data_IF_936501677967
#
_entry.id   IF_936501677967
#
_cell.length_a   1.000
_cell.length_b   1.000
_cell.length_c   1.000
_cell.angle_alpha   90.00
_cell.angle_beta   90.00
_cell.angle_gamma   90.00
#
_symmetry.space_group_name_H-M   'P 1'
#
loop_
_entity.id
_entity.type
_entity.pdbx_description
1 polymer ?
#
# COMPACT_ATOMS: atom_id res chain seq x y z
N UNK A 1 -3.89 -10.82 -16.01
CA UNK A 1 -4.22 -9.20 -15.40
C UNK A 1 -4.30 -9.00 -14.18
N UNK A 2 -5.88 -8.85 -14.20
CA UNK A 2 -5.75 -9.03 -12.67
C UNK A 2 -5.41 -9.85 -11.19
N UNK A 3 -5.48 -11.21 -11.92
CA UNK A 3 -5.11 -12.06 -10.62
C UNK A 3 -3.66 -12.04 -10.34
N UNK A 4 -2.89 -11.67 -11.55
CA UNK A 4 -1.21 -11.64 -11.09
C UNK A 4 -1.00 -10.32 -10.79
N UNK A 5 -1.78 -9.41 -10.94
CA UNK A 5 -1.74 -7.75 -10.11
C UNK A 5 -1.96 -8.40 -8.30
N UNK A 6 -3.54 -8.87 -8.02
CA UNK A 6 -3.47 -9.02 -6.85
C UNK A 6 -2.64 -9.89 -6.13
N UNK A 7 -2.06 -10.90 -6.56
CA UNK A 7 -1.21 -12.18 -5.97
C UNK A 7 0.22 -11.25 -5.53
N UNK A 8 0.96 -10.82 -7.03
CA UNK A 8 2.15 -10.16 -6.76
C UNK A 8 1.99 -8.63 -5.61
N UNK A 9 1.32 -7.92 -5.93
CA UNK A 9 1.49 -6.73 -4.73
C UNK A 9 0.98 -7.38 -3.40
N UNK A 10 -0.24 -8.31 -3.18
CA UNK A 10 -0.32 -8.62 -1.90
C UNK A 10 0.97 -9.63 -1.34
N UNK A 11 1.66 -10.12 -2.01
CA UNK A 11 2.88 -11.34 -1.75
C UNK A 11 4.37 -10.29 -1.55
N UNK A 12 3.85 -9.61 -2.08
CA UNK A 12 5.04 -8.44 -2.17
C UNK A 12 4.88 -7.76 -0.68
N UNK A 13 3.97 -7.19 -0.62
CA UNK A 13 3.65 -6.04 1.06
C UNK A 13 4.05 -7.47 1.94
N UNK A 14 3.50 -8.67 1.77
CA UNK A 14 3.52 -9.98 2.70
C UNK A 14 4.84 -10.15 3.05
N UNK A 15 5.61 -10.74 1.94
CA UNK A 15 7.11 -10.64 2.29
C UNK A 15 8.02 -9.64 2.54
N UNK A 16 7.43 -8.71 2.29
CA UNK A 16 8.34 -7.15 3.06
C UNK A 16 8.21 -7.29 4.78
N UNK A 17 7.25 -7.44 5.01
CA UNK A 17 6.79 -7.81 7.08
C UNK A 17 7.32 -8.65 7.52
N UNK A 18 7.37 -10.21 6.52
CA UNK A 18 8.17 -11.08 7.06
C UNK A 18 9.60 -11.21 7.23
N UNK A 19 10.19 -10.45 6.12
CA UNK A 19 11.34 -10.42 5.90
C UNK A 19 11.95 -9.30 7.05
N UNK A 20 11.21 -7.96 7.93
CA UNK A 20 11.55 -7.25 8.63
C UNK A 20 11.12 -7.95 10.12
N UNK A 21 10.69 -9.09 10.33
CA UNK A 21 9.79 -9.70 11.44
C UNK A 21 8.78 -8.77 11.77
N UNK A 22 7.90 -7.84 11.60
CA UNK A 22 6.77 -6.88 11.38
C UNK A 22 5.36 -7.89 11.15
N UNK A 23 4.34 -7.65 11.51
CA UNK A 23 3.03 -7.88 11.77
C UNK A 23 2.47 -6.84 11.06
N UNK A 24 1.16 -6.56 10.87
CA UNK A 24 0.24 -6.02 10.78
C UNK A 24 -0.13 -4.61 11.54
N UNK A 25 0.22 -5.09 12.78
CA UNK A 25 -0.04 -4.62 14.24
C UNK A 25 1.31 -3.58 14.29
N UNK A 26 2.41 -3.96 13.86
CA UNK A 26 3.09 -2.50 13.55
C UNK A 26 3.10 -1.80 12.51
N UNK A 27 2.40 -1.62 11.58
CA UNK A 27 2.12 -0.28 10.19
C UNK A 27 0.82 0.32 10.81
N UNK A 28 1.17 1.73 10.79
CA UNK A 28 0.63 2.57 10.90
C UNK A 28 -0.37 2.55 9.48
N UNK A 29 0.29 2.36 8.37
CA UNK A 29 -0.76 3.08 6.82
C UNK A 29 -0.02 2.10 5.78
N UNK A 30 -1.05 1.55 4.76
CA UNK A 30 -0.88 1.06 4.01
C UNK A 30 -1.10 2.10 2.48
N UNK A 31 -0.52 2.62 2.20
CA UNK A 31 -0.52 3.01 0.95
C UNK A 31 -0.56 2.47 -0.30
N UNK A 32 -1.48 1.97 -0.92
CA UNK A 32 -1.51 1.25 -2.15
C UNK A 32 -1.42 1.94 -3.66
N UNK A 33 -0.83 1.43 -4.52
CA UNK A 33 -1.55 1.25 -5.66
C UNK A 33 -2.84 1.69 -5.87
N UNK A 34 -3.68 2.95 -6.48
CA UNK A 34 -4.51 3.54 -6.75
C UNK A 34 -5.43 2.73 -7.83
N UNK A 35 -5.83 1.74 -7.91
CA UNK A 35 -5.76 1.10 -9.45
C UNK A 35 -7.18 -0.04 -9.19
N UNK A 36 -7.84 -0.54 -7.91
CA UNK A 36 -8.79 -1.11 -7.67
C UNK A 36 -8.89 -1.45 -6.32
N UNK A 37 -10.09 -1.08 -5.73
CA UNK A 37 -10.16 -1.20 -4.47
C UNK A 37 -10.29 -3.07 -4.05
N UNK A 38 -10.98 -3.67 -4.83
CA UNK A 38 -10.15 -5.35 -4.75
C UNK A 38 -9.22 -5.84 -4.70
N UNK A 39 -8.28 -5.38 -5.06
CA UNK A 39 -7.06 -5.59 -5.19
C UNK A 39 -6.01 -5.00 -4.07
N UNK A 40 -6.64 -3.65 -3.51
CA UNK A 40 -6.15 -3.22 -2.49
C UNK A 40 -6.52 -3.99 -1.11
N UNK A 41 -7.59 -4.06 -1.26
CA UNK A 41 -8.52 -5.38 0.02
C UNK A 41 -8.01 -6.68 0.03
N UNK A 42 -7.45 -6.98 -1.16
CA UNK A 42 -6.52 -8.35 -0.93
C UNK A 42 -5.19 -7.97 -0.50
N UNK A 43 -4.72 -7.10 -0.32
CA UNK A 43 -3.28 -6.85 0.01
C UNK A 43 -3.47 -6.43 1.19
N UNK A 44 -4.19 -5.55 1.98
CA UNK A 44 -4.39 -4.89 3.08
C UNK A 44 -4.65 -6.90 4.12
N UNK A 45 -6.05 -7.82 3.45
CA UNK A 45 -5.94 -8.85 4.47
C UNK A 45 -4.64 -9.84 4.13
N UNK A 46 -3.91 -9.65 2.98
CA UNK A 46 -3.41 -10.13 3.38
C UNK A 46 -2.15 -10.32 4.40
N UNK A 47 -1.68 -9.20 4.25
CA UNK A 47 -0.84 -8.45 5.16
C UNK A 47 -1.31 -8.31 6.90
N UNK A 48 -2.66 -8.69 7.29
CA UNK A 48 -3.21 -8.55 8.24
C UNK A 48 -3.91 -6.64 8.95
N UNK A 49 -3.75 -6.58 7.90
CA UNK A 49 -4.02 -4.62 8.23
C UNK A 49 -5.71 -4.44 7.77
N UNK A 50 -6.50 -3.16 8.93
CA UNK A 50 -7.83 -3.63 8.62
C UNK A 50 -8.14 -2.30 7.96
N UNK A 51 -9.64 -2.13 7.24
CA UNK A 51 -9.88 -1.15 6.53
C UNK A 51 -9.43 0.68 6.14
N UNK A 52 -9.30 0.57 8.07
CA UNK A 52 -9.45 2.41 8.26
C UNK A 52 -7.57 2.26 8.44
N UNK A 53 -7.06 1.37 8.11
CA UNK A 53 -5.20 2.03 8.11
C UNK A 53 -5.18 1.67 6.48
N UNK A 54 -5.84 1.50 5.30
CA UNK A 54 -5.10 1.64 4.27
C UNK A 54 -6.09 3.18 3.53
N UNK A 55 -5.22 3.35 3.05
CA UNK A 55 -5.11 5.03 2.50
C UNK A 55 -5.77 4.81 1.30
N UNK A 56 -6.87 5.69 0.95
CA UNK A 56 -8.19 5.65 -0.33
C UNK A 56 -8.07 6.99 -0.52
N UNK A 57 -7.49 7.17 -1.87
CA UNK A 57 -8.31 8.66 -3.20
C UNK A 57 -8.03 8.60 -4.48
N UNK A 58 -8.62 6.83 -4.43
CA UNK A 58 -8.96 6.44 -5.87
C UNK A 58 -10.54 7.01 -6.18
N UNK A 59 -11.18 7.73 -5.61
CA UNK A 59 -12.50 7.78 -5.68
C UNK A 59 -12.29 9.23 -6.05
N UNK A 60 -11.27 10.07 -5.82
CA UNK A 60 -11.04 11.63 -6.61
C UNK A 60 -10.28 11.20 -7.51
N UNK A 61 -9.27 10.63 -8.20
CA UNK A 61 -8.20 11.04 -9.05
C UNK A 61 -8.34 9.41 -10.14
N UNK A 62 -9.20 8.47 -9.25
CA UNK A 62 -8.37 6.88 -10.48
C UNK A 62 -7.58 6.70 -10.35
N UNK A 63 -7.04 5.64 -11.21
CA UNK A 63 -5.96 5.48 -12.01
C UNK A 63 -4.92 5.95 -12.27
N UNK A 64 -3.90 6.79 -11.56
CA UNK A 64 -2.56 7.69 -11.91
C UNK A 64 -1.63 7.16 -12.48
N UNK A 65 -1.48 5.89 -12.67
CA UNK A 65 -0.46 4.88 -13.00
C UNK A 65 0.67 5.19 -11.35
N UNK A 66 2.36 5.71 -11.83
CA UNK A 66 2.85 5.84 -11.12
C UNK A 66 2.99 7.50 -9.91
N UNK A 67 2.08 8.09 -10.20
CA UNK A 67 1.27 9.34 -9.52
C UNK A 67 0.22 8.60 -7.86
N UNK A 68 0.34 7.77 -8.30
CA UNK A 68 -1.04 7.11 -7.16
C UNK A 68 -0.67 7.26 -5.91
N UNK A 69 0.83 6.34 -5.58
CA UNK A 69 1.73 6.79 -4.55
C UNK A 69 1.34 8.51 -3.49
N UNK A 70 1.95 9.59 -4.49
CA UNK A 70 2.64 10.38 -4.02
C UNK A 70 1.01 11.37 -4.14
N UNK A 71 0.26 11.33 -4.65
CA UNK A 71 -1.28 11.56 -4.52
C UNK A 71 -1.73 11.24 -3.33
N UNK A 72 -1.46 10.05 -3.04
CA UNK A 72 -2.59 9.56 -1.83
C UNK A 72 -1.62 9.75 -0.59
N UNK A 73 -0.25 9.91 -0.95
CA UNK A 73 0.24 10.60 0.81
C UNK A 73 0.31 11.95 0.78
N UNK A 74 -0.35 12.99 -0.23
CA UNK A 74 -0.16 14.27 -0.15
C UNK A 74 -1.73 14.65 0.21
N UNK A 75 -2.58 13.55 0.27
CA UNK A 75 -4.09 14.00 0.50
C UNK A 75 -4.31 13.70 1.88
N UNK A 76 -3.28 12.84 2.24
CA UNK A 76 -3.58 12.15 3.49
C UNK A 76 -2.69 12.74 4.68
N UNK A 77 -1.68 13.42 4.33
CA UNK A 77 -0.63 14.10 5.05
C UNK A 77 -0.53 14.39 6.21
N UNK A 78 -1.57 15.46 6.33
CA UNK A 78 -2.14 15.57 8.05
C UNK A 78 -2.67 14.69 9.03
N UNK A 79 -2.88 13.19 8.31
CA UNK A 79 -2.95 12.28 9.30
C UNK A 79 -1.56 11.83 9.68
N UNK A 80 -0.70 11.58 8.86
CA UNK A 80 0.38 11.19 9.18
C UNK A 80 1.38 11.74 10.42
N UNK A 81 2.17 11.13 10.91
CA UNK A 81 2.78 11.66 12.79
C UNK A 81 4.27 10.76 12.32
N UNK A 82 5.02 11.69 12.42
CA UNK A 82 6.58 11.41 12.74
C UNK A 82 6.75 9.61 13.53
N UNK A 83 7.10 9.20 12.68
CA UNK A 83 7.93 7.59 13.43
C UNK A 83 6.56 6.58 13.07
N UNK A 84 5.36 6.51 12.33
CA UNK A 84 4.59 5.71 11.55
C UNK A 84 5.50 5.22 10.17
N UNK A 85 5.29 3.55 10.49
CA UNK A 85 5.38 3.05 9.54
C UNK A 85 4.84 2.76 8.50
N UNK A 86 5.12 2.73 7.38
CA UNK A 86 4.17 2.90 6.07
C UNK A 86 4.95 1.70 5.61
N UNK A 87 3.86 1.24 4.80
CA UNK A 87 4.16 0.45 3.76
C UNK A 87 3.27 0.90 2.02
N UNK A 88 4.02 0.93 1.27
CA UNK A 88 3.87 1.19 -0.12
C UNK A 88 3.81 0.02 -0.61
N UNK A 89 3.16 -0.10 -1.32
CA UNK A 89 2.55 -1.03 -2.47
C UNK A 89 2.31 -0.55 -3.57
N UNK A 90 2.72 -1.67 -4.46
CA UNK A 90 2.35 -1.33 -6.18
C UNK A 90 2.90 -2.00 -6.77
N UNK A 91 1.86 -2.28 -8.23
CA UNK A 91 1.77 -2.70 -9.61
C UNK A 91 1.54 -2.56 -10.64
N UNK A 92 2.37 -3.14 -11.62
CA UNK A 92 1.89 -2.50 -13.50
C UNK A 92 2.04 -3.37 -14.16
N UNK A 93 2.09 -3.22 -15.33
CA UNK A 93 2.25 -3.40 -16.74
C UNK A 93 3.84 -3.91 -17.11
N UNK A 94 3.99 -5.44 -17.41
CA UNK A 94 5.20 -5.79 -17.33
C UNK A 94 5.71 -7.12 -17.42
N UNK A 95 5.11 -8.09 -16.38
CA UNK A 95 4.15 -7.59 -15.19
C UNK A 95 5.80 -7.17 -13.82
N UNK A 96 5.38 -5.74 -12.93
CA UNK A 96 6.10 -5.28 -12.27
C UNK A 96 5.63 -5.27 -11.26
N UNK A 97 5.73 -5.76 -10.19
CA UNK A 97 5.21 -5.43 -8.49
C UNK A 97 6.93 -5.03 -7.72
N UNK A 98 5.97 -4.14 -6.74
CA UNK A 98 7.25 -4.27 -4.83
C UNK A 98 6.20 -3.35 -3.95
N UNK A 99 7.00 -3.40 -2.79
CA UNK A 99 6.63 -2.72 -1.84
C UNK A 99 7.68 -2.57 -0.95
N UNK A 100 7.73 -1.18 -0.76
CA UNK A 100 8.68 -0.64 0.59
C UNK A 100 8.12 -0.57 2.00
N UNK A 101 8.89 -0.42 2.68
CA UNK A 101 8.68 -0.10 4.03
C UNK A 101 9.47 1.67 4.51
N UNK A 102 8.85 2.10 4.97
CA UNK A 102 9.32 3.82 5.77
C UNK A 102 8.65 3.88 6.54
N UNK A 103 9.54 4.73 7.42
CA UNK A 103 9.74 5.19 8.83
C UNK A 103 9.33 6.86 8.27
N UNK A 104 8.11 7.15 9.05
CA UNK A 104 7.72 8.98 8.24
C UNK A 104 8.54 9.80 9.32
N UNK A 105 8.74 11.04 8.65
CA UNK A 105 9.98 11.62 9.47
C UNK A 105 9.24 12.88 10.10
N UNK A 106 8.21 13.55 9.94
CA UNK A 106 7.99 14.85 10.45
C UNK A 106 6.07 14.41 10.92
#
# INVERSE_FOLDING_TARGET
VFKYAVKGMADAAFELLERNHLTGDDIAWLVPHQANKRIIDATSNRIGLPPEKVMLNIHRYGNTTAATIPLCLWDWESKLKKGDNLVLAAFGGGFTWGASLLKWGY
#
